data_IF_960153501726
#
_entry.id   IF_960153501726
#
_cell.length_a   1.000
_cell.length_b   1.000
_cell.length_c   1.000
_cell.angle_alpha   90.00
_cell.angle_beta   90.00
_cell.angle_gamma   90.00
#
_symmetry.space_group_name_H-M   'P 1'
#
loop_
_entity.id
_entity.type
_entity.pdbx_description
1 polymer ?
#
# COMPACT_ATOMS: atom_id res chain seq x y z
N UNK A 1 27.31 31.94 12.47
CA UNK A 1 26.15 31.60 13.71
C UNK A 1 25.21 30.45 13.12
N UNK A 2 25.00 30.67 12.00
CA UNK A 2 23.58 29.70 11.70
C UNK A 2 24.03 28.22 11.25
N UNK A 3 24.60 28.24 11.18
CA UNK A 3 25.30 26.79 10.94
C UNK A 3 25.65 26.21 11.96
N UNK A 4 26.40 26.80 12.95
CA UNK A 4 26.55 26.16 14.41
C UNK A 4 25.16 25.70 15.10
N UNK A 5 24.26 26.56 15.12
CA UNK A 5 23.01 26.30 15.50
C UNK A 5 22.26 25.52 14.68
N UNK A 6 22.37 24.93 13.52
CA UNK A 6 21.98 23.98 13.06
C UNK A 6 22.92 22.26 13.39
N UNK A 7 23.75 22.67 13.59
CA UNK A 7 24.70 21.28 13.90
C UNK A 7 24.45 21.01 15.39
N UNK A 8 23.96 21.98 16.44
CA UNK A 8 23.60 21.84 17.76
C UNK A 8 21.80 21.35 17.74
N UNK A 9 21.34 21.46 16.84
CA UNK A 9 19.90 21.30 16.65
C UNK A 9 19.65 19.90 16.28
N UNK A 10 20.75 19.62 15.22
CA UNK A 10 20.50 18.41 14.52
C UNK A 10 21.67 17.27 15.93
N UNK A 11 22.08 17.63 16.64
CA UNK A 11 22.72 17.07 17.44
C UNK A 11 21.77 16.54 18.24
N UNK A 12 20.89 17.50 18.72
CA UNK A 12 19.76 17.02 19.91
C UNK A 12 19.07 16.37 19.15
N UNK A 13 18.81 16.60 17.54
CA UNK A 13 17.06 15.71 17.60
C UNK A 13 18.41 14.19 17.38
N UNK A 14 19.18 13.95 16.81
CA UNK A 14 20.16 12.55 16.86
C UNK A 14 19.86 11.81 18.24
N UNK A 15 20.61 12.90 19.43
CA UNK A 15 20.24 12.49 21.06
C UNK A 15 18.76 11.82 21.05
N UNK A 16 17.47 12.63 21.00
CA UNK A 16 16.17 12.46 21.09
C UNK A 16 15.93 10.79 20.57
N UNK A 17 16.60 10.90 19.24
CA UNK A 17 16.16 9.66 18.34
C UNK A 17 16.73 8.77 18.64
N UNK A 18 17.76 8.54 19.33
CA UNK A 18 18.75 7.43 20.04
C UNK A 18 18.12 7.10 21.52
N UNK A 19 17.79 8.15 21.76
CA UNK A 19 17.04 7.76 23.58
C UNK A 19 15.90 7.07 23.09
N UNK A 20 14.82 7.78 22.15
CA UNK A 20 13.23 7.20 22.08
C UNK A 20 13.94 5.52 21.36
N UNK A 21 14.29 5.13 20.71
CA UNK A 21 15.17 3.90 20.66
C UNK A 21 15.60 3.10 21.87
N UNK A 22 16.39 3.40 22.34
CA UNK A 22 16.16 3.41 23.75
C UNK A 22 15.56 2.67 24.59
N UNK A 23 14.42 3.20 24.57
CA UNK A 23 13.21 3.07 25.56
C UNK A 23 12.38 2.08 24.48
N UNK A 24 12.31 2.18 22.73
CA UNK A 24 11.84 1.11 22.49
C UNK A 24 12.14 -0.45 22.54
N UNK A 25 13.96 -0.52 22.73
CA UNK A 25 14.27 -2.03 22.54
C UNK A 25 14.55 -2.27 24.06
N UNK A 26 14.18 -1.27 24.87
CA UNK A 26 14.39 -1.53 26.81
C UNK A 26 13.07 -2.55 26.69
N UNK A 27 11.54 -1.72 26.15
CA UNK A 27 10.28 -2.46 26.65
C UNK A 27 10.43 -3.37 25.77
N UNK A 28 10.74 -3.53 25.06
CA UNK A 28 10.46 -5.09 23.96
C UNK A 28 11.07 -6.21 24.52
N UNK A 29 12.43 -5.71 25.06
CA UNK A 29 13.62 -7.05 25.38
C UNK A 29 12.75 -7.18 27.17
N UNK A 30 12.08 -6.29 27.72
CA UNK A 30 11.87 -6.64 29.17
C UNK A 30 10.13 -6.62 28.80
N UNK A 31 9.35 -6.84 27.86
CA UNK A 31 8.49 -7.92 28.23
C UNK A 31 7.64 -6.41 28.74
N UNK A 32 7.36 -5.20 28.87
CA UNK A 32 6.70 -4.49 29.44
C UNK A 32 6.94 -4.45 30.87
N UNK A 33 8.06 -4.46 31.47
CA UNK A 33 8.47 -4.21 32.76
C UNK A 33 9.20 -2.94 33.08
N UNK A 34 7.80 -1.98 33.04
CA UNK A 34 8.34 -0.75 33.77
C UNK A 34 8.78 -0.26 34.57
N UNK A 35 9.23 -1.28 35.40
CA UNK A 35 10.27 -1.06 36.23
C UNK A 35 12.07 -0.48 35.97
N UNK A 36 11.77 -1.37 35.00
CA UNK A 36 13.47 -0.93 34.22
C UNK A 36 13.41 0.73 33.22
N UNK A 37 12.56 1.13 33.06
CA UNK A 37 12.12 2.36 32.62
C UNK A 37 11.85 3.49 33.90
N UNK A 38 12.07 2.84 35.04
CA UNK A 38 12.00 3.92 35.92
C UNK A 38 13.59 4.90 36.27
N UNK A 39 14.32 4.56 35.66
CA UNK A 39 15.57 5.39 35.82
C UNK A 39 15.49 6.29 35.10
N UNK A 40 15.02 6.08 33.48
CA UNK A 40 14.85 7.01 32.52
C UNK A 40 13.50 7.80 33.09
N UNK A 41 12.46 7.51 33.50
CA UNK A 41 11.28 8.11 34.20
C UNK A 41 11.69 9.45 34.69
N UNK A 42 12.42 8.87 35.65
CA UNK A 42 13.97 9.76 37.04
C UNK A 42 14.20 10.88 36.27
N UNK A 43 15.06 10.30 35.38
CA UNK A 43 16.67 10.92 34.52
C UNK A 43 15.88 12.16 33.83
N UNK A 44 14.78 11.41 33.39
CA UNK A 44 14.60 12.80 32.19
C UNK A 44 13.53 12.90 32.02
N UNK A 45 12.68 13.09 32.97
CA UNK A 45 11.24 13.52 33.34
C UNK A 45 10.21 13.07 32.18
N UNK A 46 10.76 11.96 31.80
CA UNK A 46 9.38 11.20 30.33
C UNK A 46 8.40 10.68 31.32
N UNK A 47 7.25 10.71 30.54
CA UNK A 47 5.82 10.82 30.99
C UNK A 47 5.24 9.04 30.57
N UNK A 48 4.57 8.76 30.58
CA UNK A 48 4.48 7.56 30.46
C UNK A 48 3.14 7.54 29.10
N UNK A 49 2.55 8.60 28.79
CA UNK A 49 2.22 8.97 27.22
C UNK A 49 2.70 9.41 26.04
N UNK A 50 4.01 9.53 26.83
CA UNK A 50 5.42 10.08 25.91
C UNK A 50 6.15 8.80 25.63
N UNK A 51 6.18 8.30 26.27
CA UNK A 51 6.75 6.26 25.93
C UNK A 51 5.87 5.74 25.17
N UNK A 52 4.46 5.57 25.41
CA UNK A 52 3.53 5.27 24.59
C UNK A 52 3.56 5.66 23.32
N UNK A 53 3.91 6.85 23.00
CA UNK A 53 3.53 7.58 21.61
C UNK A 53 5.31 7.18 20.92
N UNK A 54 6.31 6.94 21.42
CA UNK A 54 7.45 6.67 21.13
C UNK A 54 7.28 4.87 20.72
N UNK A 55 6.89 4.31 21.61
CA UNK A 55 6.52 2.94 21.51
C UNK A 55 5.60 2.65 19.79
N UNK A 56 4.70 3.58 19.71
CA UNK A 56 3.56 3.54 18.48
C UNK A 56 4.71 3.88 17.42
N UNK A 57 5.24 5.26 17.53
CA UNK A 57 6.00 5.52 15.87
C UNK A 57 7.47 4.70 15.88
N UNK A 58 8.02 4.29 16.64
CA UNK A 58 8.99 3.35 16.68
C UNK A 58 8.26 1.75 16.10
N UNK A 59 7.46 1.46 16.20
CA UNK A 59 6.89 -0.02 15.85
C UNK A 59 5.99 0.40 14.66
N UNK A 60 5.74 1.47 14.05
CA UNK A 60 5.23 2.31 13.13
C UNK A 60 6.61 2.21 12.11
N UNK A 61 7.34 2.27 12.34
CA UNK A 61 8.50 3.03 11.04
C UNK A 61 9.46 1.50 11.31
N UNK A 62 10.02 0.58 11.95
CA UNK A 62 10.38 -0.53 11.99
C UNK A 62 9.22 -1.64 10.99
N UNK A 63 7.67 -0.80 10.85
CA UNK A 63 6.33 -1.90 10.24
C UNK A 63 7.08 -1.73 8.78
N UNK A 64 6.44 -0.34 8.42
CA UNK A 64 7.04 0.24 7.50
C UNK A 64 8.00 0.22 6.51
N UNK A 65 9.25 0.21 7.50
CA UNK A 65 10.47 -0.93 6.83
C UNK A 65 10.73 -2.33 6.17
N UNK A 66 9.56 -2.86 6.90
CA UNK A 66 9.44 -4.31 6.52
C UNK A 66 8.72 -3.90 5.41
N UNK A 67 7.22 -3.39 5.45
CA UNK A 67 6.14 -3.79 4.11
C UNK A 67 7.04 -3.18 2.76
N UNK A 68 8.21 -2.83 2.69
CA UNK A 68 9.09 -2.40 1.51
C UNK A 68 9.34 -3.80 0.95
N UNK A 69 9.64 -4.94 2.06
CA UNK A 69 9.78 -6.14 1.06
C UNK A 69 8.78 -7.16 0.73
N UNK A 70 7.41 -6.78 0.65
CA UNK A 70 6.14 -6.94 0.24
C UNK A 70 5.94 -5.94 -1.35
N UNK A 71 6.43 -7.50 -2.33
CA UNK A 71 5.98 -7.03 -3.61
C UNK A 71 4.34 -7.21 -3.93
N UNK A 72 4.69 -7.11 -5.81
CA UNK A 72 3.43 -7.28 -6.24
C UNK A 72 3.11 -8.75 -6.63
N UNK A 73 4.27 -9.75 -6.11
CA UNK A 73 4.52 -10.98 -6.43
C UNK A 73 4.24 -11.58 -4.70
N UNK A 74 2.87 -11.31 -4.20
CA UNK A 74 2.68 -11.69 -3.15
C UNK A 74 3.10 -13.01 -2.51
N UNK A 75 4.36 -13.01 -1.59
CA UNK A 75 4.91 -14.42 -1.28
C UNK A 75 4.31 -14.18 -0.05
N UNK A 76 3.24 -16.13 0.42
CA UNK A 76 3.07 -16.05 1.29
C UNK A 76 4.23 -16.45 2.61
N UNK A 77 5.17 -16.53 2.15
CA UNK A 77 6.27 -16.32 3.79
C UNK A 77 6.58 -15.52 3.99
N UNK A 78 6.75 -13.79 3.43
CA UNK A 78 7.14 -12.76 3.89
C UNK A 78 5.64 -12.21 4.17
N UNK A 79 4.28 -12.84 4.05
CA UNK A 79 3.48 -12.49 4.83
C UNK A 79 3.38 -12.55 6.38
N UNK A 80 3.87 -13.77 6.38
CA UNK A 80 3.86 -14.36 7.81
C UNK A 80 4.66 -13.69 8.51
N UNK A 81 5.83 -13.90 8.36
CA UNK A 81 7.26 -12.96 8.44
C UNK A 81 6.25 -11.28 9.25
N UNK A 82 5.87 -10.52 7.63
CA UNK A 82 5.54 -9.54 8.76
C UNK A 82 4.19 -9.09 9.60
N UNK A 83 3.54 -10.43 9.60
CA UNK A 83 2.83 -10.84 10.81
C UNK A 83 3.62 -11.04 12.11
N UNK A 84 4.28 -11.72 12.00
CA UNK A 84 4.92 -12.24 13.24
C UNK A 84 5.42 -10.71 13.82
N UNK A 85 6.17 -9.70 12.59
CA UNK A 85 6.98 -8.76 13.18
C UNK A 85 6.20 -7.79 14.22
N UNK A 86 4.75 -7.92 13.17
CA UNK A 86 3.44 -6.73 13.85
C UNK A 86 3.33 -6.96 15.37
N UNK A 87 3.43 -8.54 15.62
CA UNK A 87 2.75 -8.96 16.78
C UNK A 87 3.54 -8.92 17.54
N UNK A 88 5.45 -8.65 17.25
CA UNK A 88 6.74 -8.70 18.30
C UNK A 88 6.56 -7.16 18.48
N UNK A 89 6.51 -6.25 17.92
CA UNK A 89 6.28 -4.73 17.87
C UNK A 89 5.16 -4.10 18.41
N UNK A 90 4.23 -4.93 19.02
CA UNK A 90 2.77 -4.86 19.47
C UNK A 90 1.99 -3.43 19.01
N UNK A 91 1.97 -3.85 17.47
CA UNK A 91 1.22 -2.50 16.49
C UNK A 91 0.17 -3.34 16.65
N UNK A 92 -0.90 -2.23 16.67
CA UNK A 92 -2.33 -2.66 16.51
C UNK A 92 -2.64 -3.12 15.47
N UNK A 93 -3.76 -4.21 15.15
CA UNK A 93 -4.71 -4.46 14.04
C UNK A 93 -4.77 -3.48 13.02
N UNK A 94 -5.65 -2.76 13.71
CA UNK A 94 -6.08 -1.66 12.79
C UNK A 94 -5.11 -0.41 12.19
N UNK A 95 -4.14 -0.31 12.95
CA UNK A 95 -2.72 0.71 12.37
C UNK A 95 -2.22 -0.23 11.37
N UNK A 96 -1.77 -1.44 11.64
CA UNK A 96 -0.62 -2.69 11.06
C UNK A 96 -1.92 -2.72 9.41
N UNK A 97 -3.37 -2.55 9.52
CA UNK A 97 -4.26 -2.97 8.40
C UNK A 97 -3.84 -1.68 6.87
N UNK A 98 -4.43 -0.65 8.16
CA UNK A 98 -4.21 0.66 7.08
C UNK A 98 -2.90 0.87 6.81
N UNK A 99 -1.29 0.44 7.43
CA UNK A 99 -0.20 1.44 6.85
C UNK A 99 -0.24 -0.26 5.41
N UNK A 100 -0.72 -1.47 5.55
CA UNK A 100 -0.77 -1.90 4.85
C UNK A 100 -1.52 -2.20 3.72
N UNK A 101 -2.37 -1.51 3.53
CA UNK A 101 -3.22 -0.91 2.20
C UNK A 101 -3.03 0.05 1.82
N UNK A 102 -2.03 1.24 2.40
CA UNK A 102 -2.18 2.41 1.78
C UNK A 102 -0.81 1.85 1.32
N UNK A 103 0.11 1.06 1.54
CA UNK A 103 1.51 0.37 0.60
C UNK A 103 1.20 -0.32 -0.77
N UNK A 104 -0.32 -1.04 -0.58
CA UNK A 104 -0.70 -2.38 -1.17
C UNK A 104 -0.92 -0.52 -2.30
N UNK A 105 -1.48 0.65 -1.95
CA UNK A 105 -2.30 1.27 -2.95
C UNK A 105 -1.20 2.03 -3.78
N UNK A 106 0.11 2.21 -2.62
CA UNK A 106 1.12 3.05 -3.58
C UNK A 106 1.89 1.94 -4.54
N UNK A 107 2.14 0.51 -4.48
CA UNK A 107 2.27 -0.46 -5.40
C UNK A 107 1.35 -0.24 -6.84
N UNK A 108 0.39 0.16 -6.83
CA UNK A 108 -0.47 0.25 -7.83
C UNK A 108 -0.14 1.71 -8.16
N UNK A 109 0.25 2.78 -7.59
CA UNK A 109 0.22 4.02 -8.41
C UNK A 109 1.36 3.98 -9.09
N UNK A 110 2.23 2.84 -8.64
CA UNK A 110 3.78 3.27 -9.17
C UNK A 110 4.08 2.05 -10.70
N UNK A 111 2.94 1.12 -11.04
CA UNK A 111 2.49 0.70 -11.53
C UNK A 111 1.52 1.89 -13.12
N UNK A 112 0.67 2.46 -12.22
CA UNK A 112 -0.27 3.47 -13.08
C UNK A 112 1.23 4.51 -13.18
N UNK A 113 1.85 4.83 -12.50
CA UNK A 113 3.26 6.04 -13.13
C UNK A 113 3.98 5.19 -14.05
N UNK A 114 4.24 3.80 -14.31
CA UNK A 114 4.81 3.09 -15.05
C UNK A 114 4.25 3.25 -16.27
N UNK A 115 2.86 2.61 -16.53
CA UNK A 115 2.27 2.51 -17.67
C UNK A 115 2.08 4.25 -17.85
N UNK A 116 1.71 5.10 -17.30
CA UNK A 116 1.88 6.57 -17.95
C UNK A 116 3.09 6.81 -18.74
N UNK A 117 4.47 6.77 -18.07
CA UNK A 117 5.54 7.08 -18.54
C UNK A 117 5.88 6.45 -19.49
N UNK A 118 5.37 4.64 -20.03
CA UNK A 118 5.39 4.50 -21.21
C UNK A 118 3.93 3.81 -22.29
N UNK A 119 3.23 5.11 -22.63
CA UNK A 119 2.02 5.22 -23.10
C UNK A 119 2.32 5.24 -24.64
N UNK A 120 3.77 5.19 -25.14
CA UNK A 120 3.79 4.81 -26.47
C UNK A 120 4.48 3.26 -26.62
N UNK A 121 4.22 2.42 -25.76
CA UNK A 121 4.27 1.28 -25.71
C UNK A 121 3.05 0.43 -25.44
N UNK A 122 2.12 0.30 -26.15
CA UNK A 122 0.71 -0.31 -25.81
C UNK A 122 0.99 -1.65 -24.91
N UNK A 123 2.00 -2.29 -25.08
CA UNK A 123 2.19 -3.85 -24.68
C UNK A 123 2.36 -3.84 -23.35
N UNK A 124 3.71 -3.22 -23.15
CA UNK A 124 3.81 -2.50 -21.75
C UNK A 124 2.87 -1.84 -20.66
N UNK A 125 1.78 -0.81 -21.34
CA UNK A 125 1.40 -0.47 -20.32
C UNK A 125 -0.28 -1.57 -20.23
N UNK A 126 -0.50 -2.04 -21.61
CA UNK A 126 -1.38 -3.77 -21.23
C UNK A 126 -0.82 -4.51 -19.94
N UNK A 127 0.48 -5.06 -19.95
CA UNK A 127 0.74 -5.56 -18.80
C UNK A 127 1.11 -5.36 -17.73
N UNK A 128 1.45 -3.83 -17.23
CA UNK A 128 1.36 -3.08 -16.28
C UNK A 128 -0.26 -3.14 -15.67
N UNK A 129 -1.03 -2.98 -15.97
CA UNK A 129 -2.39 -2.89 -16.09
C UNK A 129 -2.81 -4.44 -15.62
N UNK A 130 -2.26 -5.73 -16.75
CA UNK A 130 -2.70 -7.31 -16.17
C UNK A 130 -1.89 -7.31 -14.76
N UNK A 131 -0.62 -6.42 -14.28
CA UNK A 131 0.08 -6.88 -12.90
C UNK A 131 -0.79 -6.13 -11.88
N UNK A 132 -1.51 -5.14 -12.05
CA UNK A 132 -2.50 -4.52 -10.53
C UNK A 132 -3.64 -5.71 -10.88
N UNK A 133 -4.10 -5.99 -12.21
CA UNK A 133 -5.24 -7.04 -11.88
C UNK A 133 -4.59 -8.09 -11.07
N UNK A 134 -3.55 -8.79 -11.44
CA UNK A 134 -3.32 -9.89 -10.97
C UNK A 134 -2.86 -9.98 -9.01
N UNK A 135 -2.35 -8.81 -8.93
CA UNK A 135 -1.59 -8.39 -7.53
C UNK A 135 -3.47 -8.57 -7.06
N UNK A 136 -4.65 -7.42 -7.05
CA UNK A 136 -5.60 -7.43 -6.41
C UNK A 136 -6.04 -8.86 -6.42
N UNK A 137 -5.89 -9.73 -7.23
CA UNK A 137 -6.67 -11.25 -7.89
C UNK A 137 -6.33 -11.79 -6.55
N UNK A 138 -4.89 -11.35 -6.38
CA UNK A 138 -4.35 -12.09 -5.41
C UNK A 138 -4.40 -11.81 -3.61
N UNK A 139 -4.48 -10.61 -3.25
CA UNK A 139 -4.61 -9.87 -2.39
C UNK A 139 -6.33 -10.33 -1.93
N UNK A 140 -7.41 -10.44 -3.11
CA UNK A 140 -8.78 -10.95 -2.77
C UNK A 140 -8.73 -11.98 -2.35
N UNK A 141 -7.49 -13.26 -2.56
CA UNK A 141 -7.79 -14.82 -2.67
C UNK A 141 -7.29 -14.63 -1.42
N UNK A 142 -6.38 -14.31 -0.88
CA UNK A 142 -5.38 -14.32 0.36
C UNK A 142 -6.37 -13.98 1.40
N UNK A 143 -6.96 -13.03 1.16
CA UNK A 143 -8.27 -12.14 2.38
C UNK A 143 -9.62 -13.60 2.47
N UNK A 144 -9.56 -14.52 2.19
CA UNK A 144 -10.44 -15.16 2.07
C UNK A 144 -9.83 -17.06 2.42
N UNK A 145 -8.46 -16.95 2.40
CA UNK A 145 -7.74 -18.22 2.56
C UNK A 145 -7.73 -18.81 4.42
N UNK A 146 -8.02 -19.87 4.55
CA UNK A 146 -8.26 -20.12 5.97
C UNK A 146 -7.19 -19.83 6.51
N UNK A 147 -6.90 -19.92 7.85
CA UNK A 147 -5.61 -19.22 8.64
C UNK A 147 -5.55 -17.79 8.93
N UNK A 148 -6.23 -16.75 8.49
CA UNK A 148 -6.30 -15.66 7.89
C UNK A 148 -5.60 -14.71 8.98
N UNK A 149 -5.68 -15.45 10.55
CA UNK A 149 -4.62 -14.96 11.30
C UNK A 149 -3.63 -14.77 11.84
N UNK A 150 -2.97 -15.92 10.85
CA UNK A 150 -1.47 -15.89 10.39
C UNK A 150 -1.07 -14.81 9.72
N UNK A 151 -2.04 -14.09 8.43
CA UNK A 151 -1.49 -12.92 7.67
C UNK A 151 -1.60 -11.64 8.19
N UNK A 152 -1.06 -10.52 7.16
CA UNK A 152 -0.71 -9.61 7.72
C UNK A 152 -2.30 -9.03 7.62
N UNK A 153 -2.58 -7.85 8.29
CA UNK A 153 -3.79 -7.28 8.12
C UNK A 153 -3.87 -6.55 7.25
N UNK A 154 -5.34 -6.14 7.12
CA UNK A 154 -5.81 -5.24 5.84
C UNK A 154 -5.48 -6.21 4.54
N UNK A 155 -5.41 -7.16 4.45
CA UNK A 155 -5.55 -8.10 2.96
C UNK A 155 -7.12 -7.93 2.48
N UNK A 156 -7.38 -7.24 1.84
CA UNK A 156 -8.26 -7.59 0.51
C UNK A 156 -8.30 -6.53 -0.59
N UNK A 157 -9.30 -6.57 -1.39
CA UNK A 157 -9.57 -6.02 -2.72
C UNK A 157 -8.93 -4.28 -2.16
N UNK A 158 -8.59 -3.49 -3.14
CA UNK A 158 -8.27 -2.33 -3.30
C UNK A 158 -8.97 -1.71 -3.99
N UNK A 159 -8.85 -0.34 -3.49
CA UNK A 159 -9.61 0.80 -4.62
C UNK A 159 -9.45 2.39 -4.43
N UNK A 160 -9.05 2.78 -5.48
CA UNK A 160 -8.47 4.55 -5.69
C UNK A 160 -9.64 5.32 -5.38
N UNK A 161 -10.50 5.21 -5.68
CA UNK A 161 -11.38 5.63 -5.45
C UNK A 161 -11.81 5.85 -4.28
N UNK A 162 -12.10 7.74 -3.99
CA UNK A 162 -12.13 8.21 -2.64
C UNK A 162 -10.92 8.80 -2.07
N UNK A 163 -9.69 8.59 -2.78
CA UNK A 163 -8.63 8.96 -2.55
C UNK A 163 -8.75 10.86 -2.99
N UNK A 164 -7.64 11.55 -1.81
CA UNK A 164 -8.34 12.62 -2.21
C UNK A 164 -7.46 13.59 -3.60
N UNK A 165 -6.98 12.96 -4.34
CA UNK A 165 -6.26 12.76 -5.59
C UNK A 165 -6.68 12.05 -6.26
N UNK A 166 -7.90 11.36 -6.23
CA UNK A 166 -8.19 10.63 -7.17
C UNK A 166 -8.78 11.17 -8.75
N UNK A 167 -9.59 12.21 -7.99
CA UNK A 167 -10.02 13.50 -8.84
C UNK A 167 -8.89 14.28 -10.28
N UNK A 168 -8.02 14.27 -9.72
CA UNK A 168 -6.82 14.65 -10.44
C UNK A 168 -6.37 13.85 -11.14
N UNK A 169 -6.85 12.06 -10.77
CA UNK A 169 -5.68 11.28 -11.81
C UNK A 169 -6.78 10.28 -12.50
N UNK A 170 -8.25 10.73 -12.39
CA UNK A 170 -9.25 10.36 -12.95
C UNK A 170 -9.27 10.29 -14.67
N UNK A 171 -8.88 10.98 -15.45
CA UNK A 171 -8.34 11.05 -16.91
C UNK A 171 -7.24 10.24 -16.93
N UNK A 172 -6.30 9.98 -16.43
CA UNK A 172 -5.01 9.17 -16.37
C UNK A 172 -5.72 7.66 -16.65
N UNK A 173 -6.45 7.18 -15.26
CA UNK A 173 -7.04 6.09 -15.21
C UNK A 173 -8.30 5.61 -16.35
N UNK A 174 -8.98 6.57 -16.84
CA UNK A 174 -9.51 5.83 -18.06
C UNK A 174 -9.00 6.16 -19.35
N UNK A 175 -7.89 6.74 -19.22
CA UNK A 175 -6.62 6.26 -20.64
C UNK A 175 -6.62 4.96 -20.35
N UNK A 176 -5.96 4.33 -19.12
CA UNK A 176 -5.30 3.32 -19.37
C UNK A 176 -6.18 2.27 -19.02
N UNK A 177 -7.65 2.66 -18.47
CA UNK A 177 -8.73 1.54 -18.57
C UNK A 177 -8.99 1.38 -20.34
N UNK A 178 -8.92 2.45 -21.00
CA UNK A 178 -9.30 2.17 -22.63
C UNK A 178 -8.18 1.48 -22.96
N UNK A 179 -7.24 1.78 -22.75
CA UNK A 179 -6.09 0.92 -23.83
C UNK A 179 -5.93 -0.65 -23.46
N UNK A 180 -6.34 -1.16 -22.27
CA UNK A 180 -6.56 -2.73 -21.55
C UNK A 180 -8.11 -2.89 -22.74
N UNK A 181 -8.80 -2.09 -22.34
CA UNK A 181 -10.30 -2.38 -23.29
C UNK A 181 -10.15 -2.87 -24.40
N UNK A 182 -9.03 -1.79 -24.82
CA UNK A 182 -8.67 -2.16 -26.76
C UNK A 182 -8.06 -3.25 -27.05
N UNK A 183 -7.27 -3.83 -25.89
CA UNK A 183 -6.44 -5.03 -26.12
C UNK A 183 -7.53 -6.41 -25.79
N UNK A 184 -8.22 -5.89 -25.02
CA UNK A 184 -9.15 -7.05 -24.36
C UNK A 184 -10.14 -7.28 -25.32
N UNK A 185 -10.93 -6.35 -26.73
CA UNK A 185 -11.98 -6.51 -27.19
C UNK A 185 -10.98 -6.32 -28.81
N UNK A 186 -9.63 -6.37 -28.94
CA UNK A 186 -9.19 -6.35 -30.03
C UNK A 186 -9.92 -7.78 -31.28
N UNK A 187 -10.15 -8.79 -30.67
CA UNK A 187 -11.07 -10.16 -31.20
C UNK A 187 -12.47 -9.94 -31.52
N UNK A 188 -13.14 -9.05 -31.15
CA UNK A 188 -14.28 -8.14 -31.54
C UNK A 188 -15.38 -8.99 -30.24
N UNK A 189 -14.85 -9.66 -29.27
CA UNK A 189 -15.89 -10.60 -28.30
C UNK A 189 -15.41 -10.24 -27.34
N UNK A 190 -16.80 -9.49 -26.57
CA UNK A 190 -16.35 -9.36 -24.88
C UNK A 190 -17.41 -11.09 -24.35
N UNK A 191 -16.65 -11.74 -23.90
CA UNK A 191 -17.12 -12.78 -23.05
C UNK A 191 -17.18 -12.29 -21.37
N UNK A 192 -17.43 -13.49 -20.61
CA UNK A 192 -17.89 -13.21 -19.06
C UNK A 192 -16.45 -12.84 -18.43
N UNK A 193 -15.65 -13.61 -18.96
CA UNK A 193 -14.14 -13.62 -18.34
C UNK A 193 -13.51 -12.33 -18.16
N UNK A 194 -13.60 -11.45 -19.49
CA UNK A 194 -13.19 -10.43 -20.08
C UNK A 194 -14.04 -9.37 -19.22
N UNK A 195 -15.12 -9.27 -19.57
CA UNK A 195 -16.02 -9.01 -18.64
C UNK A 195 -16.00 -8.64 -17.10
N UNK A 196 -15.96 -9.76 -16.66
CA UNK A 196 -14.87 -9.83 -14.76
C UNK A 196 -13.88 -8.93 -14.83
N UNK A 197 -12.84 -9.10 -15.68
CA UNK A 197 -11.75 -8.47 -15.72
C UNK A 197 -11.61 -7.18 -15.66
N UNK A 198 -12.61 -6.39 -16.64
CA UNK A 198 -13.09 -5.34 -16.61
C UNK A 198 -13.76 -4.48 -15.48
N UNK A 199 -14.66 -5.25 -15.36
CA UNK A 199 -15.45 -4.73 -13.82
C UNK A 199 -14.12 -5.10 -12.49
N UNK A 200 -13.21 -5.84 -12.84
CA UNK A 200 -12.30 -5.69 -11.26
C UNK A 200 -11.56 -4.35 -11.63
N UNK A 201 -10.98 -4.28 -12.90
CA UNK A 201 -10.11 -2.82 -13.15
C UNK A 201 -10.99 -1.80 -12.79
N UNK A 202 -12.53 -1.75 -13.27
CA UNK A 202 -13.05 -0.45 -13.12
C UNK A 202 -13.05 -0.13 -11.55
N UNK A 203 -13.54 -0.96 -10.50
CA UNK A 203 -13.37 -1.27 -9.28
C UNK A 203 -11.73 -0.79 -8.16
N UNK A 204 -10.60 -0.99 -9.00
CA UNK A 204 -9.79 -0.71 -8.60
C UNK A 204 -9.49 0.59 -9.06
N UNK A 205 -9.64 1.29 -9.86
CA UNK A 205 -9.57 2.22 -10.72
C UNK A 205 -11.07 3.47 -10.20
N UNK A 206 -11.61 3.22 -9.50
CA UNK A 206 -12.80 3.70 -8.73
C UNK A 206 -13.33 4.22 -9.84
N UNK A 207 -13.68 4.13 -11.22
CA UNK A 207 -14.48 4.30 -11.59
C UNK A 207 -15.87 3.90 -12.00
N UNK A 208 -16.82 5.15 -12.18
CA UNK A 208 -18.04 4.98 -11.95
C UNK A 208 -18.60 4.04 -13.14
N UNK A 209 -19.87 3.57 -13.31
CA UNK A 209 -20.45 2.06 -13.90
C UNK A 209 -20.91 2.80 -15.55
N UNK A 210 -21.17 4.03 -15.76
CA UNK A 210 -21.53 5.10 -16.16
C UNK A 210 -20.53 5.14 -17.63
N UNK A 211 -19.20 5.91 -16.39
CA UNK A 211 -18.18 5.92 -17.32
C UNK A 211 -17.45 5.04 -17.89
N UNK A 212 -17.32 3.88 -17.16
CA UNK A 212 -16.38 2.78 -17.65
C UNK A 212 -17.51 1.60 -18.72
N UNK A 213 -18.85 2.08 -19.00
CA UNK A 213 -19.37 1.55 -20.27
C UNK A 213 -19.53 2.28 -21.29
N UNK A 214 -19.16 3.88 -21.23
CA UNK A 214 -19.25 4.76 -22.19
C UNK A 214 -17.48 3.99 -23.04
N UNK A 215 -17.01 3.92 -21.71
CA UNK A 215 -15.31 3.98 -23.02
C UNK A 215 -15.48 2.25 -23.76
N UNK A 216 -15.89 1.35 -22.91
CA UNK A 216 -15.90 0.41 -23.38
C UNK A 216 -16.95 0.07 -24.46
N UNK A 217 -17.99 1.28 -25.04
CA UNK A 217 -18.75 1.05 -26.38
C UNK A 217 -18.11 2.11 -27.37
N UNK A 218 -17.94 3.18 -26.52
CA UNK A 218 -16.61 3.63 -27.79
C UNK A 218 -15.44 3.22 -28.40
N UNK A 219 -14.95 2.48 -27.29
CA UNK A 219 -13.76 1.19 -28.32
C UNK A 219 -14.36 0.16 -28.62
N UNK A 220 -15.07 -0.62 -28.92
CA UNK A 220 -15.82 -1.21 -29.42
C UNK A 220 -16.55 -0.37 -30.75
N UNK A 221 -17.29 0.45 -30.70
CA UNK A 221 -17.28 0.94 -31.83
C UNK A 221 -15.90 1.18 -33.06
N UNK A 222 -14.87 1.57 -32.39
CA UNK A 222 -13.37 1.94 -32.92
C UNK A 222 -12.90 1.02 -33.67
N UNK A 223 -12.85 -0.63 -32.81
CA UNK A 223 -12.63 -2.15 -33.68
C UNK A 223 -13.28 -2.50 -34.57
N UNK A 224 -14.74 -2.29 -34.28
CA UNK A 224 -15.74 -2.59 -35.44
C UNK A 224 -15.85 -1.50 -36.85
N UNK A 225 -14.87 -0.51 -36.54
CA UNK A 225 -15.22 0.23 -37.97
C UNK A 225 -13.45 0.22 -38.64
N UNK A 226 -12.86 -0.80 -37.89
CA UNK A 226 -11.24 -1.03 -38.52
C UNK A 226 -11.73 -2.56 -39.25
N UNK A 227 -12.67 -2.85 -39.07
CA UNK A 227 -12.95 -4.18 -40.44
C UNK A 227 -13.64 -4.28 -41.54
#
# INVERSE_FOLDING_TARGET
MEIAKRIDRNAGVGQQQAFEKLIFVTNLVFRDAYEYLLPWKRLFGVHESQIDDVMRESAKSLYASLLKSVGRGLDIGTLIEVRRAQLAYKLSDEIAAEMFREHAKKLVEENISSALNNLNNRTQVVEEVKSILAFNGSLTILSKFPGEERFIRGLGPITLGGDSDHEKRVEDLKMLYSAYAMEVLSDGHLNDDKLAALNQLRNIFGLAKYEAEAIISDVKARVFQTY
#
